data_IF_027958013349
#
_entry.id   IF_027958013349
#
_cell.length_a   1.000
_cell.length_b   1.000
_cell.length_c   1.000
_cell.angle_alpha   90.00
_cell.angle_beta   90.00
_cell.angle_gamma   90.00
#
_symmetry.space_group_name_H-M   'P 1'
#
loop_
_entity.id
_entity.type
_entity.pdbx_description
1 polymer ?
#
# COMPACT_ATOMS: atom_id res chain seq x y z
N UNK A 1 -9.45 7.86 -19.06
CA UNK A 1 -9.34 7.91 -17.43
C UNK A 1 -8.63 6.10 -17.95
N UNK A 2 -7.11 6.14 -17.52
CA UNK A 2 -6.72 4.82 -17.48
C UNK A 2 -7.90 3.60 -16.07
N UNK A 3 -7.88 2.70 -17.41
CA UNK A 3 -8.92 1.58 -16.24
C UNK A 3 -8.54 1.40 -15.13
N UNK A 4 -9.24 1.30 -13.90
CA UNK A 4 -8.89 0.41 -12.88
C UNK A 4 -8.99 -1.23 -12.82
N UNK A 5 -9.31 -1.51 -13.73
CA UNK A 5 -9.05 -3.17 -13.88
C UNK A 5 -8.01 -3.74 -13.60
N UNK A 6 -7.03 -3.51 -14.24
CA UNK A 6 -5.79 -3.85 -13.90
C UNK A 6 -5.06 -3.59 -12.52
N UNK A 7 -5.55 -3.09 -11.46
CA UNK A 7 -5.47 -2.66 -10.24
C UNK A 7 -6.22 -3.71 -9.23
N UNK A 8 -7.67 -3.42 -10.12
CA UNK A 8 -8.74 -4.53 -9.28
C UNK A 8 -7.74 -5.93 -9.39
N UNK A 9 -7.80 -6.14 -10.42
CA UNK A 9 -7.00 -7.35 -10.57
C UNK A 9 -5.58 -7.94 -9.68
N UNK A 10 -4.98 -6.93 -9.70
CA UNK A 10 -3.69 -6.95 -8.65
C UNK A 10 -4.42 -7.46 -6.67
N UNK A 11 -5.42 -6.16 -6.98
CA UNK A 11 -6.14 -6.40 -5.40
C UNK A 11 -6.49 -7.79 -4.95
N UNK A 12 -7.20 -8.83 -6.61
CA UNK A 12 -7.83 -10.09 -6.30
C UNK A 12 -6.91 -11.47 -5.93
N UNK A 13 -5.44 -10.66 -6.19
CA UNK A 13 -4.70 -12.02 -5.99
C UNK A 13 -4.07 -11.79 -4.22
N UNK A 14 -4.57 -11.20 -3.48
CA UNK A 14 -4.17 -10.76 -2.16
C UNK A 14 -5.62 -12.06 -1.40
N UNK A 15 -4.71 -13.68 -0.91
CA UNK A 15 -5.73 -14.38 -0.52
C UNK A 15 -6.77 -13.51 0.87
N UNK A 16 -8.18 -13.78 0.25
CA UNK A 16 -8.92 -13.29 1.69
C UNK A 16 -8.94 -14.41 2.82
N UNK A 17 -8.38 -14.33 4.09
CA UNK A 17 -8.60 -14.42 5.31
C UNK A 17 -9.67 -15.04 6.04
N UNK A 18 -10.71 -14.48 5.15
CA UNK A 18 -12.44 -14.44 5.88
C UNK A 18 -12.93 -16.22 5.62
N UNK A 19 -13.47 -16.78 6.41
CA UNK A 19 -14.61 -17.68 6.56
C UNK A 19 -15.76 -17.38 5.34
N UNK A 20 -16.22 -18.55 4.23
CA UNK A 20 -16.97 -18.51 3.40
C UNK A 20 -18.54 -17.41 3.54
N UNK A 21 -18.77 -17.84 4.76
CA UNK A 21 -19.82 -16.78 5.29
C UNK A 21 -19.60 -15.28 5.63
N UNK A 22 -18.42 -15.25 5.56
CA UNK A 22 -17.97 -13.94 5.91
C UNK A 22 -17.59 -13.13 4.81
N UNK A 23 -17.94 -13.80 3.47
CA UNK A 23 -17.61 -13.18 2.22
C UNK A 23 -18.72 -12.38 1.49
N UNK A 24 -19.65 -11.72 2.08
CA UNK A 24 -20.63 -11.01 1.58
C UNK A 24 -19.97 -9.80 0.41
N UNK A 25 -18.74 -9.26 0.49
CA UNK A 25 -18.29 -8.07 0.52
C UNK A 25 -16.98 -8.65 -0.13
N UNK A 26 -16.96 -8.76 -1.52
CA UNK A 26 -15.71 -9.27 -2.44
C UNK A 26 -14.53 -8.55 -1.73
N UNK A 27 -13.28 -8.95 -1.44
CA UNK A 27 -12.20 -8.50 -0.90
C UNK A 27 -11.80 -7.34 -1.82
N UNK A 28 -11.59 -7.10 -3.36
CA UNK A 28 -10.80 -6.33 -3.94
C UNK A 28 -11.48 -5.06 -3.94
N UNK A 29 -12.66 -5.36 -3.86
CA UNK A 29 -13.37 -4.10 -3.90
C UNK A 29 -13.75 -3.25 -2.73
N UNK A 30 -13.30 -3.97 -1.12
CA UNK A 30 -13.62 -3.61 -0.19
C UNK A 30 -11.88 -2.95 -0.15
N UNK A 31 -10.85 -3.46 -0.29
CA UNK A 31 -10.11 -3.03 -0.86
C UNK A 31 -9.75 -1.50 -1.07
N UNK A 32 -10.37 -1.68 -2.49
CA UNK A 32 -9.87 -0.41 -3.61
C UNK A 32 -10.63 1.03 -2.88
N UNK A 33 -12.00 0.25 -2.65
CA UNK A 33 -13.16 1.24 -2.30
C UNK A 33 -12.32 2.11 -0.73
N UNK A 34 -11.35 1.57 -0.07
CA UNK A 34 -10.84 1.94 1.69
C UNK A 34 -9.79 2.87 1.23
N UNK A 35 -9.05 2.19 -0.29
CA UNK A 35 -7.95 3.23 -0.87
C UNK A 35 -8.92 4.50 -0.88
N UNK A 36 -9.72 4.76 -1.95
CA UNK A 36 -10.49 5.65 -2.03
C UNK A 36 -11.02 6.87 -0.58
N UNK A 37 -11.55 5.99 -0.21
CA UNK A 37 -12.27 6.46 1.39
C UNK A 37 -10.44 7.40 1.55
N UNK A 38 -9.51 6.58 2.11
CA UNK A 38 -8.56 6.93 2.46
C UNK A 38 -7.77 8.42 2.27
N UNK A 39 -8.20 8.33 0.63
CA UNK A 39 -7.59 9.16 -0.30
C UNK A 39 -8.41 10.54 -0.01
N UNK A 40 -9.81 10.31 0.03
CA UNK A 40 -10.67 11.33 0.25
C UNK A 40 -10.80 11.89 1.46
N UNK A 41 -9.54 11.17 2.63
CA UNK A 41 -9.64 12.07 4.39
C UNK A 41 -10.31 11.30 5.22
N UNK A 42 -10.18 9.68 4.64
CA UNK A 42 -10.85 8.86 5.61
C UNK A 42 -9.67 8.49 6.94
N UNK A 43 -9.96 8.99 8.10
CA UNK A 43 -8.30 8.30 9.18
C UNK A 43 -9.22 7.26 9.81
N UNK A 44 -10.17 6.90 9.94
CA UNK A 44 -10.91 5.75 10.42
C UNK A 44 -11.81 5.33 9.92
N UNK A 45 -11.82 3.54 10.18
CA UNK A 45 -12.71 2.78 10.11
C UNK A 45 -14.29 3.24 10.00
N UNK A 46 -14.80 3.90 10.95
CA UNK A 46 -16.15 4.85 10.53
C UNK A 46 -15.94 5.87 9.21
N UNK A 47 -14.74 6.53 9.50
CA UNK A 47 -14.97 7.32 8.62
C UNK A 47 -15.17 6.65 7.14
N UNK A 48 -14.28 5.22 6.94
CA UNK A 48 -14.22 4.47 5.29
C UNK A 48 -15.78 3.80 5.33
N UNK A 49 -16.34 3.69 6.58
CA UNK A 49 -17.80 2.91 6.38
C UNK A 49 -18.59 4.19 5.82
N UNK A 50 -18.56 5.51 6.71
CA UNK A 50 -18.89 6.79 5.59
C UNK A 50 -19.36 7.29 4.26
N UNK A 51 -18.18 7.28 3.93
CA UNK A 51 -17.38 6.68 2.44
C UNK A 51 -18.40 6.17 1.68
N UNK A 52 -18.22 4.91 1.92
CA UNK A 52 -18.57 3.59 1.57
C UNK A 52 -20.41 3.99 1.38
N UNK A 53 -21.07 4.60 2.70
CA UNK A 53 -22.56 4.80 2.28
C UNK A 53 -22.40 5.98 1.59
N UNK A 54 -22.14 6.91 1.20
CA UNK A 54 -22.13 8.37 0.54
C UNK A 54 -22.39 7.74 -0.96
N UNK A 55 -21.28 6.99 -1.15
CA UNK A 55 -20.63 6.62 -2.59
C UNK A 55 -21.40 5.26 -2.94
N UNK A 56 -22.37 4.27 -2.41
CA UNK A 56 -22.49 3.31 -2.32
C UNK A 56 -23.43 3.05 -4.16
N UNK A 57 -24.00 3.79 -4.60
CA UNK A 57 -24.71 4.21 -5.73
C UNK A 57 -23.71 4.02 -7.25
N UNK A 58 -23.07 4.72 -6.73
CA UNK A 58 -21.92 5.47 -7.86
C UNK A 58 -20.67 4.43 -7.78
N UNK A 59 -20.37 3.48 -6.92
CA UNK A 59 -19.48 2.65 -6.82
C UNK A 59 -20.13 0.96 -7.17
N UNK A 60 -21.46 1.39 -7.32
CA UNK A 60 -22.21 -0.27 -7.77
C UNK A 60 -22.18 0.27 -9.27
N UNK A 61 -22.59 0.92 -9.65
CA UNK A 61 -22.50 1.67 -10.91
C UNK A 61 -21.19 1.60 -11.61
N UNK A 62 -20.54 1.70 -11.14
CA UNK A 62 -19.05 2.10 -12.11
C UNK A 62 -18.46 0.51 -12.06
N UNK A 63 -18.33 0.19 -11.09
CA UNK A 63 -18.08 -1.80 -10.58
C UNK A 63 -18.51 -2.66 -11.02
N UNK A 64 -20.13 -2.42 -11.43
CA UNK A 64 -20.92 -3.32 -11.87
C UNK A 64 -21.10 -4.40 -10.47
N UNK A 65 -21.37 -3.83 -9.69
CA UNK A 65 -21.42 -4.61 -8.62
C UNK A 65 -22.63 -4.46 -7.83
N UNK A 66 -23.56 -5.63 -6.76
CA UNK A 66 -24.99 -4.95 -5.88
C UNK A 66 -24.78 -5.27 -4.82
N UNK A 67 -24.32 -3.96 -4.21
CA UNK A 67 -24.18 -3.73 -2.45
C UNK A 67 -25.42 -3.26 -2.25
N UNK A 68 -26.27 -3.74 -1.52
CA UNK A 68 -27.33 -3.81 -1.11
C UNK A 68 -27.38 -2.87 0.04
N UNK A 69 -26.36 -3.25 1.09
CA UNK A 69 -26.25 -2.02 2.21
C UNK A 69 -24.11 -1.69 2.40
N UNK A 70 -23.79 -0.56 2.56
CA UNK A 70 -22.23 -0.54 2.60
C UNK A 70 -21.86 -1.71 3.86
N UNK A 71 -20.27 -1.99 4.22
CA UNK A 71 -19.73 -3.01 5.06
C UNK A 71 -19.95 -2.13 6.85
N UNK A 72 -20.19 -2.70 7.49
CA UNK A 72 -20.08 -2.38 9.05
C UNK A 72 -19.00 -1.72 9.29
N UNK A 73 -18.40 -0.67 10.11
CA UNK A 73 -16.75 0.08 10.03
C UNK A 73 -16.43 -1.36 11.09
N UNK A 74 -17.13 -2.07 11.94
CA UNK A 74 -16.01 -3.53 12.54
C UNK A 74 -15.90 -4.66 11.61
N UNK A 75 -16.90 -5.01 10.18
CA UNK A 75 -16.25 -5.56 9.25
C UNK A 75 -15.32 -5.82 8.12
N UNK A 76 -15.35 -3.84 8.21
CA UNK A 76 -13.93 -3.10 7.47
C UNK A 76 -12.68 -3.32 8.36
N UNK A 77 -13.07 -3.30 9.86
CA UNK A 77 -11.77 -3.39 10.66
C UNK A 77 -11.58 -4.90 10.71
N UNK A 78 -12.15 -5.80 10.45
CA UNK A 78 -11.84 -7.46 10.69
C UNK A 78 -11.14 -7.33 9.11
N UNK A 79 -11.97 -7.49 8.24
CA UNK A 79 -11.00 -7.62 6.38
C UNK A 79 -9.73 -6.93 6.66
N UNK A 80 -9.51 -5.74 7.18
CA UNK A 80 -8.66 -4.60 6.94
C UNK A 80 -7.31 -5.38 8.02
N UNK A 81 -7.69 -5.76 9.17
CA UNK A 81 -6.60 -6.44 10.29
C UNK A 81 -6.22 -7.74 9.82
N UNK A 82 -7.32 -8.23 9.24
CA UNK A 82 -6.87 -10.49 8.95
C UNK A 82 -5.73 -10.24 7.73
N UNK A 83 -5.31 -9.16 7.09
CA UNK A 83 -4.72 -9.27 5.58
C UNK A 83 -3.05 -9.53 6.22
N UNK A 84 -2.42 -10.31 5.44
CA UNK A 84 -1.21 -10.39 5.47
C UNK A 84 -0.27 -8.99 5.24
N UNK A 85 0.39 -8.44 5.49
CA UNK A 85 0.86 -7.28 5.46
C UNK A 85 1.89 -7.50 3.80
N UNK A 86 2.47 -8.53 3.70
CA UNK A 86 3.48 -9.19 2.95
C UNK A 86 2.69 -9.31 1.45
N UNK A 87 1.89 -10.15 1.53
CA UNK A 87 0.49 -10.13 0.48
C UNK A 87 0.32 -8.52 -0.22
N UNK A 88 -0.52 -7.73 0.36
CA UNK A 88 -0.21 -6.28 0.67
C UNK A 88 0.95 -5.36 -0.55
N UNK A 89 1.94 -5.88 0.04
CA UNK A 89 2.90 -5.37 -0.20
C UNK A 89 3.02 -5.92 -1.67
N UNK A 90 3.05 -7.37 -2.06
CA UNK A 90 3.23 -7.81 -3.07
C UNK A 90 2.37 -6.87 -4.15
N UNK A 91 1.20 -7.02 -3.71
CA UNK A 91 0.44 -6.68 -4.70
C UNK A 91 0.69 -4.96 -5.14
N UNK A 92 1.17 -4.07 -4.35
CA UNK A 92 1.08 -2.83 -4.52
C UNK A 92 2.98 -2.33 -4.94
N UNK A 93 3.65 -3.28 -4.97
CA UNK A 93 4.83 -3.39 -5.78
C UNK A 93 4.45 -3.74 -7.04
N UNK A 94 3.74 -4.76 -7.44
CA UNK A 94 3.56 -4.84 -8.80
C UNK A 94 3.02 -4.00 -9.62
N UNK A 95 1.80 -3.32 -8.69
CA UNK A 95 0.93 -1.95 -9.53
C UNK A 95 2.61 -0.99 -9.48
N UNK A 96 2.98 -0.32 -8.88
CA UNK A 96 3.69 0.42 -9.11
C UNK A 96 4.92 -0.04 -10.35
N UNK A 97 5.31 -1.05 -10.24
CA UNK A 97 6.10 -1.57 -11.29
C UNK A 97 5.33 -1.39 -12.82
N UNK A 98 4.03 -1.52 -12.54
CA UNK A 98 3.49 -2.04 -13.98
C UNK A 98 2.97 -0.16 -14.58
N UNK A 99 2.79 0.81 -13.02
CA UNK A 99 2.44 2.08 -13.56
C UNK A 99 4.22 2.84 -14.18
N UNK A 100 5.14 2.15 -13.76
CA UNK A 100 6.58 2.77 -13.62
C UNK A 100 7.16 2.68 -14.90
N UNK A 101 6.65 1.67 -15.94
CA UNK A 101 6.74 1.01 -17.14
C UNK A 101 6.27 2.55 -18.28
N UNK A 102 7.27 3.06 -18.38
CA UNK A 102 6.77 4.52 -19.80
C UNK A 102 6.39 3.44 -21.03
N UNK A 103 5.38 3.97 -21.36
CA UNK A 103 5.34 3.93 -22.79
C UNK A 103 5.97 4.19 -23.89
N UNK A 104 6.71 4.55 -23.81
CA UNK A 104 8.58 5.38 -24.75
C UNK A 104 9.78 4.15 -24.40
N UNK A 105 9.90 3.63 -23.32
CA UNK A 105 10.86 3.10 -22.53
C UNK A 105 11.83 4.17 -22.03
N UNK A 106 11.62 5.09 -21.80
CA UNK A 106 12.12 6.01 -20.84
C UNK A 106 12.04 5.29 -19.15
N UNK A 107 13.13 4.81 -18.96
CA UNK A 107 13.31 4.42 -17.21
C UNK A 107 13.55 5.50 -16.80
N UNK A 108 12.57 4.98 -15.03
CA UNK A 108 13.11 6.41 -14.11
C UNK A 108 14.72 6.39 -13.82
N UNK A 109 15.15 7.48 -13.52
CA UNK A 109 16.48 7.28 -13.69
C UNK A 109 17.17 7.66 -12.12
N UNK A 110 16.40 8.49 -11.61
CA UNK A 110 16.71 8.55 -9.66
C UNK A 110 15.70 8.02 -8.74
N UNK A 111 16.03 7.02 -8.02
CA UNK A 111 15.52 6.55 -6.79
C UNK A 111 15.55 6.99 -5.48
N UNK A 112 14.69 7.99 -4.60
CA UNK A 112 15.42 8.07 -3.63
C UNK A 112 14.72 7.57 -2.36
N UNK A 113 15.27 7.16 -1.66
CA UNK A 113 14.99 6.27 -0.70
C UNK A 113 14.72 7.31 0.60
N UNK A 114 13.87 7.30 1.60
CA UNK A 114 13.75 7.92 2.56
C UNK A 114 12.88 7.00 3.91
N UNK A 115 13.41 7.62 5.23
CA UNK A 115 12.51 6.75 6.27
C UNK A 115 11.77 7.63 7.02
N UNK A 116 10.57 7.26 7.16
CA UNK A 116 9.48 7.91 7.98
C UNK A 116 8.88 6.82 9.35
N UNK A 117 8.95 7.63 10.17
CA UNK A 117 8.13 6.79 11.73
C UNK A 117 6.53 7.41 11.27
N UNK A 118 5.56 6.63 11.25
CA UNK A 118 4.62 5.94 11.41
C UNK A 118 3.70 7.34 12.42
N UNK A 119 3.33 8.16 12.77
CA UNK A 119 2.65 8.69 13.77
C UNK A 119 1.15 8.16 14.10
N UNK A 120 1.20 7.73 15.44
CA UNK A 120 0.10 7.01 15.69
C UNK A 120 0.28 5.49 15.36
N UNK A 121 1.23 5.45 14.85
CA UNK A 121 1.26 3.26 14.86
C UNK A 121 1.60 2.82 16.50
N UNK A 122 1.92 3.35 17.32
CA UNK A 122 2.60 3.12 18.43
C UNK A 122 1.69 2.53 19.39
N UNK A 123 1.23 1.60 19.60
CA UNK A 123 0.48 0.66 20.83
C UNK A 123 0.74 1.05 22.49
N UNK A 124 0.07 1.71 23.02
CA UNK A 124 0.74 2.40 24.44
C UNK A 124 0.60 1.03 25.24
N UNK A 125 -0.73 0.15 24.42
CA UNK A 125 -1.14 -0.80 25.72
C UNK A 125 -0.01 -1.89 25.84
N UNK A 126 0.44 -2.39 24.22
CA UNK A 126 1.31 -3.51 24.13
C UNK A 126 2.93 -2.91 24.16
N UNK A 127 3.20 -1.56 24.46
CA UNK A 127 4.48 -0.96 25.12
C UNK A 127 5.24 -1.18 22.92
N UNK A 128 4.32 -1.48 22.37
CA UNK A 128 4.89 -1.25 20.85
C UNK A 128 5.18 0.42 20.56
N UNK A 129 6.56 0.69 20.22
CA UNK A 129 6.89 2.02 19.47
C UNK A 129 6.67 1.93 18.07
N UNK A 130 6.59 3.10 17.58
CA UNK A 130 5.95 4.11 16.32
C UNK A 130 6.71 2.80 15.44
N UNK A 131 6.01 2.64 14.38
CA UNK A 131 6.53 1.59 13.03
C UNK A 131 7.21 2.80 12.37
N UNK A 132 8.80 2.49 11.87
CA UNK A 132 9.55 3.06 11.22
C UNK A 132 9.27 2.40 10.04
N UNK A 133 9.09 3.12 8.98
CA UNK A 133 8.81 2.67 7.14
C UNK A 133 10.10 3.20 6.22
N UNK A 134 10.70 2.24 5.53
CA UNK A 134 11.76 3.09 4.58
C UNK A 134 10.38 2.88 3.48
N UNK A 135 10.97 3.52 2.39
CA UNK A 135 10.09 3.77 1.27
C UNK A 135 11.31 4.39 0.01
N UNK A 136 11.13 3.42 -1.03
CA UNK A 136 12.24 3.59 -2.19
C UNK A 136 10.89 4.94 -3.28
N UNK A 137 11.15 5.58 -3.63
CA UNK A 137 10.72 6.54 -4.92
C UNK A 137 11.40 6.98 -5.64
N UNK A 138 10.61 6.47 -6.67
CA UNK A 138 11.11 7.60 -8.13
C UNK A 138 10.71 8.46 -8.71
N UNK A 139 12.04 9.46 -8.68
CA UNK A 139 11.32 11.14 -8.60
C UNK A 139 10.91 11.54 -10.05
N UNK A 140 11.22 10.87 -10.65
CA UNK A 140 10.84 10.92 -12.08
C UNK A 140 9.50 10.80 -12.34
N UNK A 141 8.94 9.97 -12.14
CA UNK A 141 7.62 9.24 -11.98
C UNK A 141 6.59 9.52 -11.05
N UNK A 142 7.01 10.41 -9.73
CA UNK A 142 6.25 10.48 -8.63
C UNK A 142 5.84 9.29 -8.19
N UNK A 143 6.70 8.19 -8.06
CA UNK A 143 6.02 7.07 -7.88
C UNK A 143 6.41 6.22 -6.22
N UNK A 144 6.04 5.85 -5.19
CA UNK A 144 6.74 4.93 -4.68
C UNK A 144 6.78 3.46 -5.10
N UNK A 145 7.89 3.01 -5.32
CA UNK A 145 8.30 1.50 -5.70
C UNK A 145 7.86 0.52 -5.22
N UNK A 146 8.08 0.46 -3.69
CA UNK A 146 8.39 -0.31 -2.76
C UNK A 146 8.33 0.46 -1.10
N UNK A 147 8.08 -0.32 -0.76
CA UNK A 147 8.47 -0.07 1.01
C UNK A 147 8.81 -0.99 2.02
N UNK A 148 9.44 -1.20 2.92
CA UNK A 148 9.87 -2.04 4.41
C UNK A 148 9.94 -1.58 5.63
N UNK A 149 9.28 -2.22 5.83
CA UNK A 149 9.07 -1.90 8.05
C UNK A 149 10.97 -1.71 8.01
N UNK A 150 10.94 -1.22 8.95
CA UNK A 150 12.25 -1.09 9.77
C UNK A 150 12.16 -1.54 11.41
N UNK A 151 12.91 -3.08 11.66
CA UNK A 151 12.77 -3.55 12.68
C UNK A 151 13.40 -2.28 14.25
N UNK A 152 12.18 -2.42 15.42
CA UNK A 152 12.91 -1.67 15.95
C UNK A 152 14.29 -1.75 16.82
N UNK A 153 15.10 -3.16 16.46
CA UNK A 153 16.77 -3.44 16.75
C UNK A 153 17.32 -3.22 15.41
N UNK A 154 16.96 -2.84 14.27
CA UNK A 154 17.31 -2.68 13.25
C UNK A 154 17.94 -1.52 12.80
N UNK A 155 18.82 -0.50 12.27
CA UNK A 155 19.26 0.57 11.90
C UNK A 155 18.76 0.63 9.89
N UNK A 156 18.41 2.14 9.26
CA UNK A 156 17.80 1.57 7.99
C UNK A 156 18.78 1.15 6.82
N UNK A 157 20.23 1.06 7.24
CA UNK A 157 21.04 0.84 6.33
C UNK A 157 20.94 -0.64 5.87
N UNK A 158 20.30 -1.46 6.93
CA UNK A 158 20.27 -3.02 6.53
C UNK A 158 18.88 -3.40 5.63
N UNK A 159 18.45 -2.18 5.60
CA UNK A 159 16.57 -2.08 4.95
C UNK A 159 17.07 -1.32 3.58
N UNK A 160 17.47 -0.46 3.72
CA UNK A 160 18.27 0.33 2.11
C UNK A 160 18.82 -0.79 1.33
N UNK A 161 19.90 -1.70 2.01
CA UNK A 161 20.49 -2.83 1.20
C UNK A 161 19.41 -3.94 1.15
N UNK A 162 18.43 -4.52 1.60
CA UNK A 162 17.66 -5.10 1.03
C UNK A 162 16.35 -4.41 -0.02
N UNK A 163 16.26 -3.62 0.31
CA UNK A 163 15.35 -2.81 -0.68
C UNK A 163 16.39 -2.60 -2.47
N UNK A 164 17.58 -2.30 -1.93
CA UNK A 164 18.29 -2.58 -3.45
C UNK A 164 18.29 -3.64 -3.84
N UNK A 165 18.50 -4.45 -2.70
CA UNK A 165 18.74 -5.99 -3.99
C UNK A 165 17.52 -6.84 -4.10
N UNK A 166 16.27 -5.80 -3.71
CA UNK A 166 14.81 -6.41 -4.45
C UNK A 166 14.30 -5.54 -5.29
N UNK A 167 14.96 -4.81 -5.67
CA UNK A 167 14.70 -3.79 -6.66
C UNK A 167 15.89 -3.41 -7.93
N UNK A 168 14.89 -3.86 -9.49
CA UNK A 168 15.98 -3.27 -10.29
C UNK A 168 16.20 -2.09 -10.46
N UNK A 169 17.79 -1.81 -10.10
CA UNK A 169 18.21 -0.55 -9.63
C UNK A 169 19.46 -0.72 -10.47
N UNK A 170 19.77 -1.09 -11.58
CA UNK A 170 20.61 -1.31 -12.45
C UNK A 170 20.31 -0.22 -13.78
N UNK A 171 21.34 0.42 -13.52
CA UNK A 171 21.56 1.61 -14.44
C UNK A 171 21.24 3.24 -13.82
N UNK A 172 20.48 3.09 -12.54
CA UNK A 172 19.55 4.29 -12.10
C UNK A 172 20.66 4.81 -10.98
N UNK A 173 20.04 6.44 -10.42
CA UNK A 173 21.08 7.09 -9.63
C UNK A 173 20.10 6.46 -8.21
N UNK A 174 20.87 6.19 -7.17
CA UNK A 174 20.32 6.46 -6.13
C UNK A 174 20.39 7.10 -5.37
N UNK A 175 19.84 8.05 -4.88
CA UNK A 175 19.92 8.79 -3.58
C UNK A 175 19.28 8.50 -2.06
N UNK A 176 20.26 8.48 -1.25
CA UNK A 176 19.65 8.29 0.55
C UNK A 176 20.03 9.31 0.78
N UNK A 177 19.58 9.40 2.52
CA UNK A 177 19.99 10.51 2.99
C UNK A 177 21.30 10.12 4.13
N UNK A 178 22.53 11.39 4.44
CA UNK A 178 23.92 11.43 4.81
C UNK A 178 23.96 10.38 5.59
N UNK A 179 22.98 9.80 6.18
CA UNK A 179 23.43 8.89 7.63
C UNK A 179 23.72 7.36 7.03
N UNK A 180 23.27 7.36 5.48
CA UNK A 180 23.64 5.91 4.82
C UNK A 180 24.71 6.14 4.09
N UNK A 181 25.23 6.76 3.95
CA UNK A 181 26.84 7.06 3.57
C UNK A 181 27.55 6.28 4.02
N UNK A 182 27.79 5.19 4.20
CA UNK A 182 28.89 4.40 4.67
C UNK A 182 29.43 3.40 3.94
N UNK A 183 30.51 2.97 4.09
CA UNK A 183 31.49 2.12 2.87
C UNK A 183 31.03 1.07 2.46
N UNK A 184 29.42 0.58 3.24
CA UNK A 184 29.10 -0.93 2.92
C UNK A 184 27.81 -0.67 2.30
N UNK A 185 27.41 0.26 1.73
CA UNK A 185 26.70 0.59 0.44
C UNK A 185 26.38 0.01 -1.38
#
# INVERSE_FOLDING_TARGET
>A
MKSLEPFLGLLATIPDPRRAEGKLYQLPHVLLFSIFAIVSGANSYRGIQTYFKAHRQALNKAFKIKWKRAPAHTAIRYILQGLDATDVEKAFREHSANLNRAPDGAEVCVIAFDGKTLKGSFDNFNDAKAKQVLSAFAVDAALVLAHIEIDEKSNEIPAVQKLLAELDVAGRIVTCDAMHAQKNL
#
